data_IF_000308639260
#
_entry.id   IF_000308639260
#
_cell.length_a   1.000
_cell.length_b   1.000
_cell.length_c   1.000
_cell.angle_alpha   90.00
_cell.angle_beta   90.00
_cell.angle_gamma   90.00
#
_symmetry.space_group_name_H-M   'P 1'
#
loop_
_entity.id
_entity.type
_entity.pdbx_description
1 polymer ?
#
# COMPACT_ATOMS: atom_id res chain seq x y z
N UNK A 1 -52.77 12.51 -31.08
CA UNK A 1 -51.93 13.11 -30.91
C UNK A 1 -50.78 12.38 -29.18
N UNK A 2 -50.04 11.34 -29.62
CA UNK A 2 -49.75 10.39 -28.57
C UNK A 2 -48.38 10.65 -27.62
N UNK A 3 -48.68 11.26 -26.29
CA UNK A 3 -47.35 11.37 -25.64
C UNK A 3 -46.56 10.03 -25.60
N UNK A 4 -45.34 10.42 -25.98
CA UNK A 4 -44.24 9.69 -25.61
C UNK A 4 -43.61 9.69 -24.57
N UNK A 5 -44.06 9.05 -23.53
CA UNK A 5 -43.62 8.92 -21.98
C UNK A 5 -42.04 8.57 -22.03
N UNK A 6 -41.52 9.49 -22.49
CA UNK A 6 -39.99 9.65 -22.09
C UNK A 6 -39.26 9.29 -20.88
N UNK A 7 -38.40 8.13 -20.93
CA UNK A 7 -37.16 8.03 -20.34
C UNK A 7 -37.07 8.20 -19.08
N UNK A 8 -37.85 8.97 -18.20
CA UNK A 8 -37.11 9.40 -16.88
C UNK A 8 -37.22 8.27 -15.10
N UNK A 9 -37.16 7.49 -15.83
CA UNK A 9 -36.79 6.11 -14.62
C UNK A 9 -35.27 5.73 -14.81
N UNK A 10 -35.29 5.85 -16.15
CA UNK A 10 -33.33 5.41 -16.00
C UNK A 10 -32.61 6.31 -15.46
N UNK A 11 -32.56 7.81 -15.33
CA UNK A 11 -32.13 9.19 -15.42
C UNK A 11 -32.05 8.97 -13.68
N UNK A 12 -33.24 8.97 -13.23
CA UNK A 12 -33.59 9.08 -11.92
C UNK A 12 -32.75 8.17 -11.12
N UNK A 13 -32.81 6.53 -11.70
CA UNK A 13 -31.97 5.76 -11.15
C UNK A 13 -30.32 6.29 -11.47
N UNK A 14 -29.91 6.31 -12.22
CA UNK A 14 -28.58 6.96 -12.31
C UNK A 14 -28.31 7.88 -11.32
N UNK A 15 -29.20 9.03 -11.54
CA UNK A 15 -29.07 10.32 -9.93
C UNK A 15 -29.17 9.52 -8.88
N UNK A 16 -29.77 8.57 -8.77
CA UNK A 16 -30.20 8.02 -7.44
C UNK A 16 -29.03 6.80 -7.04
N UNK A 17 -27.94 6.52 -8.10
CA UNK A 17 -26.63 5.68 -8.01
C UNK A 17 -25.50 6.80 -7.66
N UNK A 18 -26.47 7.94 -7.99
CA UNK A 18 -24.57 9.07 -8.19
C UNK A 18 -25.31 9.38 -6.97
N UNK A 19 -26.02 9.24 -6.47
CA UNK A 19 -26.51 9.89 -4.82
C UNK A 19 -25.92 8.61 -3.86
N UNK A 20 -25.85 7.72 -3.84
CA UNK A 20 -25.39 6.58 -2.98
C UNK A 20 -24.14 6.39 -3.44
N UNK A 21 -23.72 7.09 -4.15
CA UNK A 21 -21.86 7.08 -4.65
C UNK A 21 -21.17 8.25 -3.96
N UNK A 22 -22.23 9.04 -2.85
CA UNK A 22 -21.35 10.24 -2.69
C UNK A 22 -21.45 10.14 -0.52
N UNK A 23 -21.55 8.80 -0.20
CA UNK A 23 -21.17 8.00 1.20
C UNK A 23 -19.72 8.02 1.36
N UNK A 24 -18.92 8.55 2.31
CA UNK A 24 -17.53 8.70 3.06
C UNK A 24 -17.43 7.49 3.44
N UNK A 25 -16.12 6.52 3.56
CA UNK A 25 -16.20 5.43 3.62
C UNK A 25 -16.36 4.02 3.27
N UNK A 26 -16.52 4.09 1.88
CA UNK A 26 -16.73 2.56 1.00
C UNK A 26 -15.46 1.44 1.47
N UNK A 27 -16.39 0.41 1.83
CA UNK A 27 -15.50 -0.52 2.33
C UNK A 27 -14.44 -0.94 1.20
N UNK A 28 -12.61 -1.67 1.34
CA UNK A 28 -12.17 -2.21 0.43
C UNK A 28 -12.91 -2.90 -0.18
N UNK A 29 -12.06 -2.99 -1.77
CA UNK A 29 -13.11 -3.92 -2.68
C UNK A 29 -12.87 -5.61 -2.68
N UNK A 30 -14.19 -5.87 -2.60
CA UNK A 30 -13.85 -7.73 -2.98
C UNK A 30 -13.64 -7.97 -4.30
N UNK A 31 -13.01 -8.46 -4.92
CA UNK A 31 -12.83 -8.99 -6.44
C UNK A 31 -14.22 -10.10 -6.49
N UNK A 32 -14.99 -9.80 -7.04
CA UNK A 32 -15.69 -10.75 -7.84
C UNK A 32 -15.42 -11.27 -9.43
N UNK A 33 -14.12 -11.59 -9.45
CA UNK A 33 -13.53 -11.43 -10.82
C UNK A 33 -12.54 -12.10 -10.80
N UNK A 34 -12.16 -13.64 -11.22
CA UNK A 34 -10.50 -13.84 -11.57
C UNK A 34 -9.41 -12.88 -11.87
N UNK A 35 -8.30 -13.41 -11.31
CA UNK A 35 -6.96 -12.44 -11.76
C UNK A 35 -6.55 -12.91 -12.89
N UNK A 36 -5.85 -12.30 -13.40
CA UNK A 36 -5.61 -12.35 -14.74
C UNK A 36 -4.05 -12.87 -15.13
N UNK A 37 -4.02 -14.38 -15.14
CA UNK A 37 -2.60 -15.13 -15.18
C UNK A 37 -1.83 -14.10 -16.69
N UNK A 38 -0.26 -14.04 -16.86
CA UNK A 38 0.18 -13.19 -17.76
C UNK A 38 1.11 -14.41 -18.17
N UNK A 39 1.31 -15.56 -17.10
CA UNK A 39 2.06 -16.46 -17.19
C UNK A 39 1.66 -18.40 -17.59
N UNK A 40 2.48 -18.83 -17.92
CA UNK A 40 2.22 -20.84 -17.97
C UNK A 40 2.76 -20.81 -16.51
N UNK A 41 2.03 -22.33 -16.00
CA UNK A 41 3.00 -23.03 -14.89
C UNK A 41 4.40 -22.92 -14.98
N UNK A 42 4.67 -23.51 -16.16
CA UNK A 42 5.99 -23.70 -16.69
C UNK A 42 7.09 -22.62 -16.58
N UNK A 43 6.21 -21.44 -17.33
CA UNK A 43 7.02 -20.15 -16.81
C UNK A 43 7.74 -19.97 -15.08
N UNK A 44 6.30 -19.62 -14.89
CA UNK A 44 6.40 -19.55 -13.02
C UNK A 44 7.36 -20.41 -12.52
N UNK A 45 7.92 -21.84 -12.84
CA UNK A 45 8.72 -22.79 -11.84
C UNK A 45 9.86 -22.15 -12.48
N UNK A 46 10.12 -21.60 -13.88
CA UNK A 46 11.04 -21.28 -14.23
C UNK A 46 11.93 -20.06 -13.64
N UNK A 47 10.70 -18.64 -13.45
CA UNK A 47 10.97 -18.24 -12.68
C UNK A 47 11.68 -18.22 -11.21
N UNK A 48 11.23 -18.98 -10.85
CA UNK A 48 11.48 -19.61 -9.17
C UNK A 48 12.46 -20.09 -8.99
N UNK A 49 12.88 -21.40 -10.18
CA UNK A 49 14.12 -21.71 -10.19
C UNK A 49 15.47 -20.76 -10.42
N UNK A 50 15.27 -19.71 -11.22
CA UNK A 50 16.16 -18.85 -11.48
C UNK A 50 16.48 -17.76 -10.01
N UNK A 51 14.92 -17.43 -9.65
CA UNK A 51 15.53 -17.02 -8.44
C UNK A 51 16.20 -17.66 -7.34
N UNK A 52 15.66 -18.73 -7.30
CA UNK A 52 16.65 -19.71 -5.96
C UNK A 52 18.27 -19.51 -6.61
N UNK A 53 18.88 -20.07 -7.71
CA UNK A 53 19.55 -19.84 -8.32
C UNK A 53 20.68 -18.59 -7.94
N UNK A 54 19.98 -17.50 -8.17
CA UNK A 54 20.34 -16.39 -8.11
C UNK A 54 20.39 -15.83 -6.61
N UNK A 55 19.48 -16.23 -5.46
CA UNK A 55 20.04 -16.63 -3.98
C UNK A 55 20.91 -17.55 -3.21
N UNK A 56 21.28 -18.83 -3.86
CA UNK A 56 22.06 -19.23 -3.48
C UNK A 56 23.50 -18.78 -4.14
N UNK A 57 23.65 -18.31 -5.18
CA UNK A 57 25.28 -18.40 -5.79
C UNK A 57 25.39 -16.75 -6.43
N UNK A 58 24.45 -16.17 -6.22
CA UNK A 58 24.85 -14.38 -6.19
C UNK A 58 24.78 -14.01 -4.35
N UNK A 59 23.41 -14.24 -4.25
CA UNK A 59 23.14 -13.46 -2.88
C UNK A 59 22.60 -12.08 -2.47
N UNK A 60 22.50 -12.05 -1.69
CA UNK A 60 22.14 -10.14 -0.82
C UNK A 60 23.11 -9.72 -0.10
N UNK A 61 23.60 -8.48 0.00
CA UNK A 61 24.29 -7.56 1.22
C UNK A 61 23.26 -6.88 2.24
N UNK A 62 23.32 -7.53 3.62
CA UNK A 62 22.68 -6.95 4.42
C UNK A 62 24.16 -6.03 5.16
N UNK A 63 23.78 -4.65 4.60
CA UNK A 63 24.61 -3.42 5.77
C UNK A 63 24.42 -3.03 6.49
N UNK A 64 25.32 -2.85 7.36
CA UNK A 64 25.21 -1.94 8.71
C UNK A 64 24.26 -2.38 9.59
N UNK A 65 23.89 -3.66 9.85
CA UNK A 65 23.05 -4.62 10.73
C UNK A 65 23.40 -5.43 11.08
N UNK A 66 24.23 -5.85 12.02
CA UNK A 66 25.37 -7.33 12.73
C UNK A 66 23.97 -7.78 13.53
N UNK A 67 22.53 -7.07 13.52
CA UNK A 67 21.58 -8.28 13.96
C UNK A 67 20.75 -9.51 13.05
N UNK A 68 20.47 -8.71 11.51
CA UNK A 68 20.25 -9.01 10.91
C UNK A 68 21.16 -10.09 10.00
N UNK A 69 22.28 -10.05 10.34
CA UNK A 69 23.78 -11.24 9.88
C UNK A 69 23.34 -12.22 10.54
N UNK A 70 22.94 -12.09 11.70
CA UNK A 70 22.93 -12.75 12.95
C UNK A 70 22.20 -14.15 12.79
N UNK A 71 20.76 -13.26 12.76
CA UNK A 71 19.39 -13.89 12.49
C UNK A 71 19.38 -14.85 10.88
N UNK A 72 20.07 -14.20 9.88
CA UNK A 72 20.45 -15.51 8.78
C UNK A 72 21.25 -16.41 9.17
N UNK A 73 22.53 -16.30 9.84
CA UNK A 73 23.19 -17.22 10.26
C UNK A 73 22.76 -18.37 11.32
N UNK A 74 22.20 -17.66 11.77
CA UNK A 74 21.22 -19.09 12.81
C UNK A 74 19.82 -19.50 11.93
N UNK A 75 19.14 -19.03 10.81
CA UNK A 75 18.59 -19.60 10.16
C UNK A 75 19.06 -20.73 9.16
N UNK A 76 19.98 -20.53 8.96
CA UNK A 76 21.17 -21.45 8.66
C UNK A 76 21.56 -21.15 7.28
N UNK A 77 21.32 -19.45 6.40
CA UNK A 77 22.26 -18.85 5.67
C UNK A 77 23.89 -19.07 5.36
N UNK A 78 24.77 -18.89 4.60
CA UNK A 78 26.02 -18.55 4.79
C UNK A 78 26.31 -17.22 4.45
N UNK A 79 26.79 -16.67 5.64
CA UNK A 79 26.99 -15.45 5.77
C UNK A 79 28.33 -14.67 5.82
N UNK A 80 29.01 -14.40 4.76
CA UNK A 80 30.02 -13.97 4.77
C UNK A 80 30.44 -12.57 5.03
N UNK A 81 31.17 -12.19 5.82
CA UNK A 81 30.89 -10.36 6.00
C UNK A 81 29.61 -10.03 5.62
N UNK A 82 29.30 -9.20 4.98
CA UNK A 82 27.87 -8.60 4.89
C UNK A 82 26.82 -9.46 3.59
N UNK A 83 27.44 -10.16 2.61
CA UNK A 83 27.18 -11.21 1.75
C UNK A 83 26.28 -12.52 2.73
N UNK A 84 25.02 -12.67 2.36
CA UNK A 84 24.66 -13.72 2.41
C UNK A 84 23.74 -14.29 1.59
N UNK A 85 23.92 -15.10 1.84
CA UNK A 85 23.52 -16.27 0.32
C UNK A 85 22.44 -17.59 1.26
N UNK A 86 21.73 -17.93 0.20
CA UNK A 86 20.77 -18.69 0.81
C UNK A 86 20.55 -20.12 0.27
N UNK A 87 20.30 -21.19 0.86
CA UNK A 87 20.26 -22.82 -0.26
C UNK A 87 18.54 -22.71 -0.80
N UNK A 88 18.81 -23.12 -1.81
CA UNK A 88 17.42 -23.84 -2.11
C UNK A 88 16.49 -24.27 -0.93
N UNK A 89 15.35 -23.65 -1.35
CA UNK A 89 14.20 -24.26 -0.29
C UNK A 89 14.16 -23.78 1.15
N UNK A 90 15.32 -22.21 1.44
CA UNK A 90 15.08 -22.27 2.60
C UNK A 90 14.16 -21.37 3.12
N UNK A 91 14.26 -20.09 2.13
CA UNK A 91 13.33 -19.04 2.09
C UNK A 91 11.73 -19.35 2.39
N UNK A 92 11.75 -20.87 1.06
CA UNK A 92 10.29 -20.97 1.23
C UNK A 92 9.95 -21.84 2.58
N UNK A 93 10.79 -22.00 2.76
CA UNK A 93 9.92 -22.54 4.48
C UNK A 93 10.14 -22.11 5.40
N UNK A 94 10.70 -20.62 5.69
CA UNK A 94 10.65 -19.60 6.50
C UNK A 94 9.21 -18.97 6.37
N UNK A 95 9.19 -18.52 5.19
CA UNK A 95 7.72 -18.20 4.39
C UNK A 95 6.73 -19.21 4.41
N UNK A 96 6.60 -20.21 4.76
CA UNK A 96 5.70 -21.32 5.54
C UNK A 96 4.73 -20.70 6.79
N UNK A 97 5.70 -19.86 7.13
CA UNK A 97 4.93 -19.47 8.58
C UNK A 97 4.43 -18.33 8.45
N UNK A 98 4.53 -17.33 7.09
CA UNK A 98 3.69 -16.25 7.07
C UNK A 98 2.31 -16.01 6.50
N UNK A 99 1.15 -15.43 7.03
CA UNK A 99 -0.10 -14.86 6.47
C UNK A 99 -0.54 -14.92 5.32
N UNK A 100 -1.44 -15.84 4.95
CA UNK A 100 -1.89 -14.95 3.15
C UNK A 100 -2.77 -14.28 3.50
N UNK A 101 -3.66 -13.65 4.84
CA UNK A 101 -4.16 -12.98 4.81
C UNK A 101 -4.44 -11.90 6.00
N UNK A 102 -4.37 -11.24 6.39
CA UNK A 102 -4.19 -10.37 7.86
C UNK A 102 -5.11 -9.13 7.74
N UNK A 103 -5.10 -8.65 8.90
CA UNK A 103 -6.60 -7.62 9.13
C UNK A 103 -5.25 -6.91 9.38
N UNK A 104 -5.41 -4.83 8.64
CA UNK A 104 -4.74 -3.92 9.29
C UNK A 104 -6.02 -3.23 9.98
N UNK A 105 -5.63 -2.70 11.07
CA UNK A 105 -6.93 -3.01 11.93
C UNK A 105 -6.53 -0.60 12.06
N UNK A 106 -7.67 -0.45 12.13
CA UNK A 106 -8.07 1.35 11.87
C UNK A 106 -8.43 1.66 13.30
N UNK A 107 -8.52 3.10 13.51
CA UNK A 107 -8.79 3.46 14.93
C UNK A 107 -10.44 3.54 15.19
N UNK A 108 -10.62 3.60 13.82
CA UNK A 108 -12.27 3.13 13.72
C UNK A 108 -12.60 2.15 12.90
N UNK A 109 -12.68 1.05 13.69
CA UNK A 109 -13.11 -0.32 13.54
C UNK A 109 -13.90 -0.54 11.97
N UNK A 110 -14.96 0.11 11.65
CA UNK A 110 -15.40 0.02 10.36
C UNK A 110 -14.65 0.40 8.96
N UNK A 111 -13.58 0.78 9.20
CA UNK A 111 -12.42 1.28 8.19
C UNK A 111 -11.37 -0.10 8.08
N UNK A 112 -11.42 -0.76 8.97
CA UNK A 112 -10.36 -1.62 9.21
C UNK A 112 -10.51 -2.66 7.96
N UNK A 113 -8.94 -2.84 7.39
CA UNK A 113 -8.82 -3.48 6.04
C UNK A 113 -8.59 -5.32 6.14
N UNK A 114 -8.81 -6.09 5.28
CA UNK A 114 -8.28 -7.06 4.99
C UNK A 114 -7.08 -7.25 3.84
N UNK A 115 -6.03 -7.55 4.69
CA UNK A 115 -4.46 -7.44 3.25
C UNK A 115 -4.52 -9.17 2.66
N UNK A 116 -4.70 -9.43 1.85
CA UNK A 116 -4.06 -10.66 1.20
C UNK A 116 -5.86 -11.12 -0.04
N UNK A 117 -5.70 -12.18 -0.52
CA UNK A 117 -6.80 -12.79 -0.68
C UNK A 117 -7.40 -12.32 -2.08
N UNK A 118 -8.51 -12.17 -1.88
CA UNK A 118 -9.68 -11.63 -2.96
C UNK A 118 -9.60 -9.80 -2.73
N UNK A 119 -8.97 -9.56 -2.17
CA UNK A 119 -8.85 -8.04 -1.39
C UNK A 119 -8.06 -6.99 -2.14
N UNK A 120 -8.98 -5.91 -2.73
CA UNK A 120 -8.40 -4.92 -3.02
C UNK A 120 -8.19 -3.53 -2.36
N UNK A 121 -7.18 -2.84 -1.80
CA UNK A 121 -6.84 -1.33 -0.44
C UNK A 121 -6.11 -0.59 -1.38
N UNK A 122 -6.39 0.53 -2.10
CA UNK A 122 -6.12 1.35 -2.31
C UNK A 122 -5.34 2.34 -0.76
N UNK A 123 -4.43 2.87 -1.07
CA UNK A 123 -4.03 3.75 -0.98
C UNK A 123 -2.77 4.93 -1.41
N UNK A 124 -3.04 6.39 -0.86
CA UNK A 124 -2.38 7.64 -2.26
C UNK A 124 -0.81 7.07 -2.29
N UNK A 125 -0.31 7.80 -3.53
CA UNK A 125 1.15 8.03 -3.15
C UNK A 125 2.41 7.97 -1.70
N UNK A 126 3.28 7.41 -2.35
CA UNK A 126 4.44 7.54 -1.25
C UNK A 126 5.37 7.96 -1.94
N UNK A 127 5.94 8.99 -0.82
CA UNK A 127 7.59 9.09 -1.45
C UNK A 127 8.09 10.88 -1.78
N UNK A 128 7.16 11.07 -2.24
CA UNK A 128 7.37 12.53 -3.23
C UNK A 128 7.70 13.71 -2.78
N UNK A 129 9.20 13.90 -2.72
CA UNK A 129 9.38 15.42 -2.12
C UNK A 129 8.70 16.83 -2.77
N UNK A 130 7.92 16.81 -4.33
CA UNK A 130 7.46 17.39 -4.81
C UNK A 130 6.04 17.70 -4.76
N UNK A 131 5.38 18.64 -5.04
CA UNK A 131 4.06 18.92 -5.11
C UNK A 131 3.64 19.30 -6.54
N UNK A 132 2.43 19.21 -6.56
CA UNK A 132 1.62 20.71 -7.69
C UNK A 132 0.32 20.63 -7.42
N UNK A 133 0.17 21.97 -8.01
CA UNK A 133 -1.16 22.63 -7.38
C UNK A 133 -1.32 23.53 -8.80
N UNK A 134 -2.63 23.66 -9.01
CA UNK A 134 -2.95 24.76 -10.38
C UNK A 134 -2.38 26.10 -10.34
N UNK A 135 -2.02 26.71 -8.96
CA UNK A 135 -1.99 27.94 -8.76
C UNK A 135 -0.90 28.56 -8.75
N UNK A 136 0.06 27.65 -7.67
CA UNK A 136 1.47 27.55 -7.80
C UNK A 136 2.64 26.39 -8.18
N UNK A 137 1.97 25.40 -9.38
CA UNK A 137 2.95 24.61 -9.88
C UNK A 137 3.52 23.78 -9.27
N UNK A 138 4.73 23.33 -9.52
CA UNK A 138 5.58 22.19 -9.21
C UNK A 138 6.47 22.94 -7.99
N UNK A 139 6.44 22.27 -6.65
CA UNK A 139 7.56 22.76 -5.65
C UNK A 139 7.57 22.16 -4.32
N UNK A 140 7.99 21.89 -3.50
CA UNK A 140 8.55 21.46 -2.71
C UNK A 140 7.23 21.13 -1.78
N UNK A 141 7.18 19.95 -1.53
CA UNK A 141 6.15 19.59 -0.39
C UNK A 141 6.02 20.11 0.83
N UNK A 142 4.92 20.43 1.46
CA UNK A 142 5.01 21.04 3.20
C UNK A 142 4.20 20.29 4.05
N UNK A 143 4.23 20.42 5.46
CA UNK A 143 3.60 19.73 6.26
C UNK A 143 1.89 20.41 5.68
N UNK A 144 1.40 21.50 5.46
CA UNK A 144 0.31 21.13 4.74
C UNK A 144 -0.18 21.05 3.78
N UNK A 145 0.36 20.78 2.75
CA UNK A 145 0.55 19.47 1.89
C UNK A 145 0.08 18.69 1.84
N UNK A 146 0.84 18.10 3.26
CA UNK A 146 0.60 16.61 3.76
C UNK A 146 -0.36 16.60 4.24
N UNK A 147 -1.06 17.22 5.15
CA UNK A 147 -1.79 17.46 5.91
C UNK A 147 -3.32 17.55 5.18
N UNK A 148 -3.17 18.18 3.64
CA UNK A 148 -4.06 18.41 2.71
C UNK A 148 -4.47 17.09 2.15
N UNK A 149 -3.32 15.92 1.49
CA UNK A 149 -3.67 15.09 1.26
C UNK A 149 -4.11 13.98 1.73
N UNK A 150 -3.62 13.77 3.50
CA UNK A 150 -4.73 13.01 3.87
C UNK A 150 -6.49 13.38 3.64
N UNK A 151 -6.60 14.30 4.38
CA UNK A 151 -8.19 15.46 4.32
C UNK A 151 -8.77 14.73 2.67
N UNK A 152 -7.68 14.82 1.50
CA UNK A 152 -7.93 14.28 0.26
C UNK A 152 -8.17 13.05 0.41
N UNK A 153 -7.50 11.82 1.13
CA UNK A 153 -7.35 10.83 0.61
C UNK A 153 -8.80 10.60 1.94
N UNK A 154 -9.21 10.75 2.94
CA UNK A 154 -9.96 10.72 4.06
C UNK A 154 -11.76 10.65 3.30
N UNK A 155 -11.74 11.57 2.85
CA UNK A 155 -12.97 12.29 1.80
C UNK A 155 -13.26 11.51 0.47
N UNK A 156 -12.02 11.18 -0.28
CA UNK A 156 -12.55 9.93 -1.33
C UNK A 156 -12.71 8.84 -1.18
N UNK A 157 -14.10 8.59 -1.78
CA UNK A 157 -14.64 6.95 -1.44
C UNK A 157 -13.76 6.02 -1.93
N UNK A 158 -12.89 6.27 -2.86
CA UNK A 158 -12.52 5.25 -3.58
C UNK A 158 -11.01 4.73 -2.85
N UNK A 159 -10.31 5.08 -1.77
CA UNK A 159 -9.30 5.41 -0.63
C UNK A 159 -9.62 4.70 -0.34
N UNK A 160 -9.10 3.22 0.58
CA UNK A 160 -9.50 2.39 2.02
C UNK A 160 -8.40 2.91 3.29
N UNK A 161 -7.05 3.27 2.66
CA UNK A 161 -6.10 3.66 3.59
C UNK A 161 -5.37 5.31 3.45
N UNK A 162 -5.06 5.59 4.96
CA UNK A 162 -4.58 7.07 4.77
C UNK A 162 -3.15 7.31 4.27
N UNK A 163 -2.33 6.14 3.63
CA UNK A 163 -0.87 6.14 3.26
C UNK A 163 -0.21 5.93 4.32
N UNK A 164 1.20 6.69 4.21
CA UNK A 164 2.28 6.87 4.92
C UNK A 164 3.12 8.35 4.43
N UNK A 165 4.21 8.24 4.11
CA UNK A 165 4.79 9.30 3.34
C UNK A 165 4.51 9.98 2.51
N UNK A 166 2.88 10.50 1.86
CA UNK A 166 2.36 10.93 1.19
C UNK A 166 2.76 11.77 -0.17
N UNK A 167 3.62 12.88 0.94
CA UNK A 167 4.85 13.35 0.34
C UNK A 167 5.62 13.85 1.40
N UNK A 168 6.82 14.57 0.97
CA UNK A 168 8.09 14.74 1.83
C UNK A 168 7.63 16.28 2.28
N UNK A 169 7.52 16.78 3.53
CA UNK A 169 7.36 17.56 4.34
C UNK A 169 8.44 18.49 4.50
N UNK A 170 9.36 19.11 3.72
CA UNK A 170 10.56 19.85 3.53
C UNK A 170 10.46 21.04 4.13
N UNK A 171 9.66 21.58 5.14
CA UNK A 171 9.33 22.78 6.02
C UNK A 171 9.87 22.20 7.51
N UNK A 172 10.08 20.90 7.49
CA UNK A 172 9.95 20.72 8.87
C UNK A 172 11.60 19.90 9.19
N UNK A 173 12.16 19.85 10.58
CA UNK A 173 13.18 19.14 10.24
C UNK A 173 13.20 17.65 9.74
N UNK A 174 13.97 17.07 9.39
CA UNK A 174 14.47 15.60 8.70
C UNK A 174 14.42 14.80 10.17
N UNK A 175 14.94 15.47 11.35
CA UNK A 175 14.68 14.09 12.64
C UNK A 175 13.91 14.23 13.23
N UNK A 176 12.66 14.76 12.45
CA UNK A 176 11.28 15.21 13.34
C UNK A 176 9.91 15.13 13.07
N UNK A 177 9.92 14.94 11.58
CA UNK A 177 9.02 15.47 10.75
C UNK A 177 8.04 14.26 10.49
N UNK A 178 8.94 12.91 10.98
CA UNK A 178 7.81 11.68 11.10
C UNK A 178 6.94 11.67 12.01
N UNK A 179 7.50 12.48 13.26
CA UNK A 179 5.90 12.75 14.16
C UNK A 179 5.41 13.19 13.79
N UNK A 180 5.34 14.71 13.38
CA UNK A 180 4.16 15.54 12.91
C UNK A 180 3.54 14.28 11.61
N UNK A 181 3.86 13.70 10.79
CA UNK A 181 3.14 13.11 9.63
C UNK A 181 2.17 11.84 10.04
N UNK A 182 3.24 11.13 11.09
CA UNK A 182 2.08 10.40 11.85
C UNK A 182 0.81 11.02 12.53
N UNK A 183 1.21 11.95 13.17
CA UNK A 183 0.30 12.69 14.00
C UNK A 183 -1.21 13.14 13.39
N UNK A 184 -0.75 14.12 12.11
CA UNK A 184 -1.77 13.99 10.85
C UNK A 184 -2.26 13.06 10.71
N UNK A 185 -1.60 11.95 10.16
CA UNK A 185 -2.78 10.87 10.15
C UNK A 185 -3.65 10.04 10.90
N UNK A 186 -3.38 10.44 12.66
CA UNK A 186 -3.98 10.17 12.91
C UNK A 186 -5.21 10.82 13.64
N UNK A 187 -5.12 12.19 13.00
CA UNK A 187 -6.27 13.37 13.71
C UNK A 187 -6.81 13.39 12.37
N UNK A 188 -6.71 13.30 11.26
CA UNK A 188 -7.47 13.80 10.07
C UNK A 188 -8.06 12.95 9.38
N UNK A 189 -7.20 11.70 9.37
CA UNK A 189 -7.96 10.25 8.78
C UNK A 189 -8.61 9.21 10.37
N UNK A 190 -9.53 8.26 9.72
CA UNK A 190 -10.07 7.12 10.51
C UNK A 190 -9.81 6.06 10.22
N UNK A 191 -8.55 5.92 8.65
CA UNK A 191 -8.26 4.94 8.30
C UNK A 191 -7.09 4.30 8.87
N UNK A 192 -6.84 3.19 8.42
CA UNK A 192 -5.12 2.35 8.69
C UNK A 192 -4.45 3.49 8.16
N UNK A 193 -3.26 3.73 8.15
CA UNK A 193 -1.91 4.51 8.62
C UNK A 193 -0.51 3.86 8.40
N UNK A 194 0.41 4.05 7.59
CA UNK A 194 1.58 2.82 7.69
C UNK A 194 2.53 4.15 8.50
N UNK A 195 3.61 3.34 9.38
CA UNK A 195 4.43 3.76 9.70
C UNK A 195 6.07 4.19 9.39
N UNK A 196 6.46 5.60 10.16
CA UNK A 196 7.42 5.65 9.45
C UNK A 196 8.80 4.87 9.34
N UNK A 197 9.86 5.07 8.07
CA UNK A 197 10.92 3.97 7.67
C UNK A 197 12.02 4.66 7.41
N UNK A 198 11.93 6.12 7.72
CA UNK A 198 12.32 6.95 7.57
C UNK A 198 13.09 8.14 8.31
#
# INVERSE_FOLDING_TARGET
>A
MSEVRARSGRQARQAERAQKGLGHGRPYILRNIPTYDVLSEENLLKIEAAADRVLAETGIEFRDDPVALDHWKRAGAEVQGLLVKFPPGMLRAILRSAPAEFTQHARNPDHSVRIGGKNVVFAPAYGSPFVMDLDRGRRFGTMEDFRNFIKLAQSSPNFHHSGGTICEPTDVPVNKRHLDMVMAHIELSDRPFMGSVT
#
